data_IF_239252984782
#
_entry.id   IF_239252984782
#
_cell.length_a   1.000
_cell.length_b   1.000
_cell.length_c   1.000
_cell.angle_alpha   90.00
_cell.angle_beta   90.00
_cell.angle_gamma   90.00
#
_symmetry.space_group_name_H-M   'P 1'
#
loop_
_entity.id
_entity.type
_entity.pdbx_description
1 polymer ?
#
# COMPACT_ATOMS: atom_id res chain seq x y z
N UNK A 1 -70.18 -75.31 -50.61
CA UNK A 1 -69.76 -74.34 -51.25
C UNK A 1 -68.82 -73.26 -50.60
N UNK A 2 -67.24 -73.48 -51.01
CA UNK A 2 -66.09 -72.90 -50.83
C UNK A 2 -66.33 -71.08 -51.06
N UNK A 3 -66.01 -70.55 -50.02
CA UNK A 3 -66.83 -68.87 -50.02
C UNK A 3 -64.35 -68.56 -50.13
N UNK A 4 -63.81 -68.45 -50.94
CA UNK A 4 -62.56 -67.66 -50.99
C UNK A 4 -62.42 -66.29 -51.19
N UNK A 5 -61.86 -65.85 -49.39
CA UNK A 5 -61.63 -64.56 -49.31
C UNK A 5 -59.95 -64.30 -49.25
N UNK A 6 -59.99 -63.01 -50.16
CA UNK A 6 -58.85 -62.61 -51.12
C UNK A 6 -58.27 -61.37 -50.77
N UNK A 7 -57.98 -61.17 -49.22
CA UNK A 7 -57.67 -60.33 -48.40
C UNK A 7 -55.88 -59.76 -49.06
N UNK A 8 -55.28 -58.73 -50.18
CA UNK A 8 -54.31 -58.45 -50.41
C UNK A 8 -54.74 -57.22 -49.61
N UNK A 9 -53.98 -57.21 -48.56
CA UNK A 9 -53.76 -56.27 -47.85
C UNK A 9 -52.26 -55.90 -47.26
N UNK A 10 -51.31 -55.13 -48.25
CA UNK A 10 -49.86 -54.82 -47.59
C UNK A 10 -49.68 -54.42 -46.41
N UNK A 11 -49.08 -54.22 -45.10
CA UNK A 11 -49.01 -53.55 -43.73
C UNK A 11 -48.10 -52.56 -44.25
N UNK A 12 -48.14 -51.01 -43.99
CA UNK A 12 -46.86 -50.39 -44.20
C UNK A 12 -46.01 -50.31 -43.55
N UNK A 13 -44.74 -50.40 -43.98
CA UNK A 13 -43.43 -50.87 -42.91
C UNK A 13 -43.19 -49.30 -42.64
N UNK A 14 -43.48 -49.22 -40.82
CA UNK A 14 -43.01 -47.78 -40.46
C UNK A 14 -41.69 -47.15 -40.05
N UNK A 15 -40.76 -48.48 -40.45
CA UNK A 15 -39.63 -48.47 -40.17
C UNK A 15 -38.53 -47.24 -40.44
N UNK A 16 -38.87 -46.80 -42.22
CA UNK A 16 -38.69 -45.36 -42.38
C UNK A 16 -39.26 -44.28 -41.88
N UNK A 17 -39.91 -44.21 -41.33
CA UNK A 17 -41.03 -42.76 -40.84
C UNK A 17 -39.99 -43.01 -39.06
N UNK A 18 -39.76 -44.05 -38.83
CA UNK A 18 -39.02 -44.18 -37.52
C UNK A 18 -37.81 -43.93 -37.47
N UNK A 19 -36.99 -43.85 -38.21
CA UNK A 19 -35.67 -43.48 -38.44
C UNK A 19 -35.63 -42.34 -38.70
N UNK A 20 -36.39 -41.51 -39.67
CA UNK A 20 -36.28 -40.09 -39.67
C UNK A 20 -37.19 -39.39 -39.06
N UNK A 21 -38.08 -40.17 -38.05
CA UNK A 21 -38.03 -39.18 -36.71
C UNK A 21 -37.20 -39.07 -35.56
N UNK A 22 -36.36 -40.60 -35.32
CA UNK A 22 -35.60 -40.69 -34.58
C UNK A 22 -34.02 -39.53 -34.95
N UNK A 23 -34.00 -39.22 -36.20
CA UNK A 23 -32.73 -38.75 -36.47
C UNK A 23 -33.18 -37.19 -36.50
N UNK A 24 -34.36 -36.57 -36.26
CA UNK A 24 -34.62 -35.09 -35.89
C UNK A 24 -34.81 -35.30 -34.53
N UNK A 25 -34.74 -36.18 -33.60
CA UNK A 25 -35.16 -35.82 -32.19
C UNK A 25 -33.39 -35.90 -31.97
N UNK A 26 -33.04 -36.81 -32.34
CA UNK A 26 -31.35 -36.82 -32.24
C UNK A 26 -30.96 -35.33 -32.57
N UNK A 27 -31.24 -34.42 -33.33
CA UNK A 27 -30.62 -33.31 -34.05
C UNK A 27 -31.14 -31.94 -33.22
N UNK A 28 -32.47 -32.52 -32.42
CA UNK A 28 -32.96 -31.21 -31.74
C UNK A 28 -32.22 -31.49 -30.54
N UNK A 29 -32.09 -32.53 -29.97
CA UNK A 29 -31.03 -33.26 -28.90
C UNK A 29 -29.71 -32.52 -28.66
N UNK A 30 -29.26 -33.03 -29.95
CA UNK A 30 -27.76 -32.50 -29.95
C UNK A 30 -27.97 -30.69 -30.02
N UNK A 31 -28.49 -29.90 -30.60
CA UNK A 31 -28.69 -28.68 -30.58
C UNK A 31 -28.76 -27.74 -29.27
N UNK A 32 -29.85 -29.01 -28.76
CA UNK A 32 -30.24 -28.43 -26.93
C UNK A 32 -29.14 -28.63 -26.24
N UNK A 33 -28.48 -29.48 -26.31
CA UNK A 33 -27.30 -30.14 -25.78
C UNK A 33 -25.91 -28.85 -25.93
N UNK A 34 -25.62 -28.72 -26.73
CA UNK A 34 -24.29 -27.73 -27.70
C UNK A 34 -25.15 -26.22 -27.13
N UNK A 35 -26.25 -25.47 -27.21
CA UNK A 35 -26.73 -24.63 -26.50
C UNK A 35 -26.83 -23.99 -25.08
N UNK A 36 -27.26 -25.31 -24.32
CA UNK A 36 -27.06 -25.79 -22.86
C UNK A 36 -25.43 -25.32 -22.58
N UNK A 37 -24.46 -26.55 -23.23
CA UNK A 37 -22.92 -26.27 -23.16
C UNK A 37 -22.65 -24.60 -23.31
N UNK A 38 -22.74 -24.74 -24.36
CA UNK A 38 -22.33 -22.83 -24.82
C UNK A 38 -22.95 -21.57 -23.53
N UNK A 39 -23.82 -21.95 -23.33
CA UNK A 39 -24.59 -21.10 -22.15
C UNK A 39 -23.89 -21.11 -20.85
N UNK A 40 -23.58 -22.37 -20.38
CA UNK A 40 -22.44 -22.60 -19.29
C UNK A 40 -21.43 -21.97 -19.54
N UNK A 41 -20.59 -22.62 -20.67
CA UNK A 41 -19.64 -22.10 -20.79
C UNK A 41 -19.15 -20.32 -21.04
N UNK A 42 -20.10 -19.35 -21.31
CA UNK A 42 -20.62 -18.25 -21.42
C UNK A 42 -20.59 -17.71 -19.79
N UNK A 43 -21.25 -17.95 -19.18
CA UNK A 43 -21.49 -17.81 -17.98
C UNK A 43 -20.23 -17.98 -16.89
N UNK A 44 -19.61 -19.17 -17.00
CA UNK A 44 -18.61 -18.91 -16.77
C UNK A 44 -17.18 -18.27 -17.05
N UNK A 45 -17.44 -17.35 -18.51
CA UNK A 45 -16.41 -16.19 -18.44
C UNK A 45 -16.80 -15.26 -18.07
N UNK A 46 -17.95 -14.90 -17.80
CA UNK A 46 -18.68 -13.91 -17.33
C UNK A 46 -18.31 -13.69 -16.02
N UNK A 47 -18.55 -14.59 -15.06
CA UNK A 47 -18.49 -14.92 -13.58
C UNK A 47 -16.35 -15.00 -13.60
N UNK A 48 -15.76 -15.20 -14.68
CA UNK A 48 -14.34 -15.40 -14.45
C UNK A 48 -13.67 -13.76 -14.14
N UNK A 49 -14.45 -13.28 -15.59
CA UNK A 49 -14.14 -12.01 -16.33
C UNK A 49 -15.05 -10.62 -15.18
N UNK A 50 -15.74 -10.98 -14.52
CA UNK A 50 -15.91 -10.37 -13.29
C UNK A 50 -14.84 -10.27 -11.87
N UNK A 51 -14.94 -11.25 -11.67
CA UNK A 51 -13.72 -11.42 -11.10
C UNK A 51 -12.62 -11.18 -11.42
N UNK A 52 -12.07 -10.48 -12.24
CA UNK A 52 -10.58 -10.33 -13.03
C UNK A 52 -10.35 -8.73 -12.86
N UNK A 53 -11.48 -7.46 -12.94
CA UNK A 53 -11.88 -6.57 -12.60
C UNK A 53 -11.25 -5.84 -11.15
N UNK A 54 -11.35 -6.66 -10.13
CA UNK A 54 -11.35 -6.12 -8.70
C UNK A 54 -9.57 -6.26 -8.32
N UNK A 55 -8.64 -7.32 -9.26
CA UNK A 55 -7.56 -7.24 -9.09
C UNK A 55 -6.70 -6.32 -9.75
N UNK A 56 -6.94 -5.50 -10.36
CA UNK A 56 -6.36 -4.39 -10.95
C UNK A 56 -6.50 -3.14 -10.51
N UNK A 57 -7.57 -2.67 -9.66
CA UNK A 57 -7.69 -2.07 -8.48
C UNK A 57 -6.79 -1.72 -7.54
N UNK A 58 -7.00 -2.84 -6.69
CA UNK A 58 -6.17 -3.33 -5.44
C UNK A 58 -4.83 -2.86 -5.60
N UNK A 59 -4.25 -2.67 -6.75
CA UNK A 59 -2.67 -2.40 -6.91
C UNK A 59 -2.46 -0.78 -7.31
N UNK A 60 -3.45 -0.31 -7.31
CA UNK A 60 -3.18 1.51 -6.79
C UNK A 60 -3.32 1.67 -5.39
N UNK A 61 -4.07 0.92 -4.86
CA UNK A 61 -4.89 1.49 -3.07
C UNK A 61 -3.34 1.35 -2.52
N UNK A 62 -2.77 0.46 -2.81
CA UNK A 62 -1.42 -0.38 -2.28
C UNK A 62 -0.33 0.31 -1.95
N UNK A 63 -0.23 1.13 -3.45
CA UNK A 63 0.93 2.60 -3.56
C UNK A 63 0.66 4.04 -2.80
N UNK A 64 -0.63 4.30 -3.08
CA UNK A 64 -1.52 5.44 -2.07
C UNK A 64 -1.10 4.57 -0.66
N UNK A 65 -1.84 3.96 -0.13
CA UNK A 65 -1.53 3.71 1.36
C UNK A 65 -0.02 3.81 1.45
N UNK A 66 1.08 3.11 0.86
CA UNK A 66 2.63 3.27 1.32
C UNK A 66 2.83 4.63 1.45
N UNK A 67 2.52 5.45 0.70
CA UNK A 67 2.79 6.77 0.89
C UNK A 67 2.06 7.60 1.44
N UNK A 68 1.06 7.49 1.64
CA UNK A 68 0.11 8.26 2.65
C UNK A 68 1.22 7.84 4.03
N UNK A 69 1.09 6.06 4.21
CA UNK A 69 2.02 6.18 5.38
C UNK A 69 3.47 6.55 5.68
N UNK A 70 4.40 6.84 4.55
CA UNK A 70 5.37 7.42 4.78
C UNK A 70 5.36 8.89 5.13
N UNK A 71 4.46 9.30 4.98
CA UNK A 71 3.96 10.74 4.73
C UNK A 71 3.76 10.89 6.25
N UNK A 72 2.82 10.37 6.86
CA UNK A 72 2.10 10.20 8.12
C UNK A 72 3.36 9.94 9.27
N UNK A 73 4.28 8.79 9.00
CA UNK A 73 5.78 8.81 9.81
C UNK A 73 6.44 9.75 10.35
N UNK A 74 6.67 10.46 8.69
CA UNK A 74 7.59 11.88 9.27
C UNK A 74 6.86 12.85 9.65
N UNK A 75 5.99 12.76 9.56
CA UNK A 75 5.34 13.93 9.98
C UNK A 75 5.23 13.93 11.58
N UNK A 76 4.90 12.97 11.99
CA UNK A 76 5.02 12.36 13.49
C UNK A 76 5.80 12.08 14.01
N UNK A 77 7.46 12.13 13.46
CA UNK A 77 8.94 11.99 13.44
C UNK A 77 8.96 13.51 13.96
N UNK A 78 8.92 14.58 13.13
CA UNK A 78 8.85 15.89 12.77
C UNK A 78 8.50 16.62 14.19
N UNK A 79 6.91 16.06 14.11
CA UNK A 79 6.34 17.00 15.54
C UNK A 79 6.82 16.44 16.50
N UNK A 80 7.30 14.99 16.49
CA UNK A 80 7.99 14.55 18.00
C UNK A 80 9.47 15.45 18.77
N UNK A 81 9.99 15.60 17.76
CA UNK A 81 11.30 16.20 17.50
C UNK A 81 10.85 17.53 18.25
N UNK A 82 9.99 18.20 17.51
CA UNK A 82 9.69 19.67 17.72
C UNK A 82 9.24 19.28 19.35
N UNK A 83 8.12 18.65 19.56
CA UNK A 83 7.88 18.23 21.57
C UNK A 83 8.92 18.32 22.28
N UNK A 84 10.19 17.34 22.19
CA UNK A 84 11.41 17.12 22.56
C UNK A 84 12.09 18.37 23.06
N UNK A 85 11.99 19.05 21.85
CA UNK A 85 12.79 20.47 21.87
C UNK A 85 11.99 21.70 23.03
N UNK A 86 11.09 21.27 22.68
CA UNK A 86 10.16 22.50 23.53
C UNK A 86 9.87 21.94 24.73
N UNK A 87 10.24 20.72 25.24
CA UNK A 87 9.78 20.43 26.49
C UNK A 87 11.32 20.69 26.96
N UNK A 88 12.23 20.76 26.32
CA UNK A 88 13.63 20.89 26.82
C UNK A 88 13.81 22.38 27.34
N UNK A 89 13.43 23.12 26.41
CA UNK A 89 13.58 24.90 26.17
C UNK A 89 12.37 25.41 27.68
N UNK A 90 11.21 24.56 27.78
CA UNK A 90 10.29 24.49 29.12
C UNK A 90 11.31 24.04 30.27
N UNK A 91 11.74 23.38 30.34
CA UNK A 91 12.89 23.05 31.72
C UNK A 91 13.70 23.58 31.84
N UNK A 92 14.04 24.18 30.64
CA UNK A 92 15.38 25.60 30.26
C UNK A 92 14.93 26.93 30.94
N UNK A 93 13.85 27.21 30.74
CA UNK A 93 12.71 28.49 31.49
C UNK A 93 12.34 28.30 32.74
N UNK A 94 12.22 26.70 33.79
CA UNK A 94 12.12 26.56 34.50
C UNK A 94 13.24 26.81 35.74
N UNK A 95 14.47 26.49 34.69
CA UNK A 95 15.40 26.65 35.86
C UNK A 95 15.76 27.91 36.64
N UNK A 96 16.05 28.13 37.44
CA UNK A 96 16.62 29.61 38.00
C UNK A 96 17.98 29.76 37.71
N UNK A 97 18.76 28.79 37.93
CA UNK A 97 20.15 29.03 37.32
C UNK A 97 20.11 29.33 35.93
N UNK A 98 19.58 28.61 35.17
CA UNK A 98 20.04 29.16 33.48
C UNK A 98 19.16 30.43 33.38
N UNK A 99 17.90 30.74 34.26
CA UNK A 99 17.62 32.14 34.29
C UNK A 99 18.32 32.86 34.30
N UNK A 100 19.35 33.30 35.50
CA UNK A 100 20.14 33.88 35.64
C UNK A 100 21.40 33.84 34.80
N UNK A 101 21.80 32.53 34.10
CA UNK A 101 23.07 32.88 33.40
C UNK A 101 23.00 33.22 31.63
N UNK A 102 21.07 33.13 31.33
CA UNK A 102 20.77 34.60 30.54
C UNK A 102 20.69 35.73 30.86
N UNK A 103 20.44 36.04 32.07
CA UNK A 103 20.46 37.64 32.09
C UNK A 103 21.85 38.27 32.23
N UNK A 104 22.29 37.41 32.74
CA UNK A 104 23.92 38.40 32.78
C UNK A 104 24.45 38.03 31.46
N UNK A 105 24.11 37.04 30.17
CA UNK A 105 24.09 37.50 29.46
C UNK A 105 23.59 38.61 28.62
N UNK A 106 22.59 38.17 28.82
CA UNK A 106 21.75 39.61 28.08
C UNK A 106 21.70 40.73 27.99
N UNK A 107 20.98 41.27 29.71
CA UNK A 107 20.88 42.22 30.43
C UNK A 107 22.26 42.78 31.26
N UNK A 108 23.67 41.87 31.00
CA UNK A 108 24.69 42.34 31.90
C UNK A 108 24.08 42.93 33.15
N UNK A 109 23.27 42.20 33.81
CA UNK A 109 23.45 41.69 35.58
C UNK A 109 24.04 40.85 36.43
N UNK A 110 24.00 41.15 37.69
CA UNK A 110 24.93 40.50 38.21
C UNK A 110 24.77 40.03 39.64
N UNK A 111 24.91 39.43 40.44
CA UNK A 111 23.98 39.16 42.32
C UNK A 111 24.92 40.38 43.09
N UNK A 112 24.19 40.23 44.28
CA UNK A 112 24.95 41.18 45.45
C UNK A 112 25.89 40.72 45.62
N UNK A 113 27.09 41.45 45.50
CA UNK A 113 28.68 41.03 45.71
C UNK A 113 29.71 40.41 44.57
N UNK A 114 29.35 40.45 43.39
CA UNK A 114 29.92 40.13 42.38
C UNK A 114 30.26 41.27 41.63
N UNK A 115 31.84 41.14 40.99
CA UNK A 115 32.08 42.63 39.95
C UNK A 115 31.47 42.39 38.49
N UNK A 116 31.06 43.40 38.34
CA UNK A 116 31.00 43.65 36.65
C UNK A 116 32.42 43.93 35.85
N UNK A 117 32.63 42.89 35.09
CA UNK A 117 34.14 43.35 34.45
C UNK A 117 33.80 43.61 33.18
N UNK A 118 33.31 44.79 32.32
CA UNK A 118 33.08 44.85 30.91
C UNK A 118 34.18 44.83 30.19
N UNK A 119 34.71 43.99 29.26
CA UNK A 119 36.18 43.85 28.68
C UNK A 119 35.66 44.69 27.34
N UNK A 120 36.44 45.87 27.03
CA UNK A 120 36.00 46.82 25.73
C UNK A 120 36.30 45.54 24.27
N UNK A 121 35.54 45.27 23.93
CA UNK A 121 35.33 44.42 22.50
C UNK A 121 36.89 45.07 21.76
N UNK A 122 37.64 45.04 22.09
CA UNK A 122 38.84 45.08 20.60
C UNK A 122 38.21 43.84 19.43
N UNK A 123 37.56 44.73 18.10
CA UNK A 123 37.11 44.18 17.29
C UNK A 123 38.72 43.37 17.03
N UNK A 124 38.32 41.72 16.97
CA UNK A 124 38.35 40.91 16.42
C UNK A 124 38.33 39.21 17.11
N UNK A 125 37.74 38.47 15.76
CA UNK A 125 37.62 37.15 16.05
C UNK A 125 36.56 36.62 17.29
N UNK A 126 35.55 36.37 16.23
CA UNK A 126 35.09 35.29 16.24
C UNK A 126 35.61 33.99 16.45
N UNK A 127 35.45 33.56 18.52
CA UNK A 127 35.82 32.42 18.67
C UNK A 127 34.92 31.21 18.13
N UNK A 128 35.37 30.79 17.25
CA UNK A 128 35.23 29.53 16.36
C UNK A 128 34.85 28.79 17.84
N UNK A 129 33.15 28.31 18.07
CA UNK A 129 33.42 26.53 18.60
C UNK A 129 33.11 25.68 17.99
N UNK A 130 33.56 25.19 16.84
CA UNK A 130 33.79 24.01 15.77
C UNK A 130 34.64 23.49 16.56
N UNK A 131 34.58 22.13 17.51
CA UNK A 131 35.60 21.25 17.43
C UNK A 131 35.84 20.43 18.81
N UNK A 132 34.70 19.91 18.92
CA UNK A 132 34.69 18.00 19.48
C UNK A 132 34.05 17.47 18.88
N UNK A 133 34.99 16.46 17.85
CA UNK A 133 34.79 15.48 16.92
C UNK A 133 35.55 14.94 16.02
N UNK A 134 37.11 15.02 16.77
CA UNK A 134 37.52 14.58 15.32
C UNK A 134 38.70 13.37 15.92
N UNK A 135 38.50 13.00 17.04
CA UNK A 135 39.63 11.85 17.79
C UNK A 135 39.20 10.53 17.49
N UNK A 136 38.53 10.16 16.44
CA UNK A 136 38.03 8.72 16.61
C UNK A 136 38.52 7.72 15.10
N UNK A 137 38.80 8.37 14.49
CA UNK A 137 39.30 7.98 13.15
C UNK A 137 40.80 7.42 12.35
N UNK A 138 42.18 7.55 13.43
CA UNK A 138 43.32 7.17 13.14
C UNK A 138 44.13 5.64 13.59
N UNK A 139 42.71 5.44 13.84
CA UNK A 139 43.98 3.55 14.26
C UNK A 139 43.09 2.64 13.26
N UNK A 140 42.81 2.93 12.30
CA UNK A 140 42.13 1.73 10.86
C UNK A 140 43.11 1.42 10.02
N UNK A 141 43.81 2.33 9.11
CA UNK A 141 44.21 2.19 7.76
C UNK A 141 45.76 1.97 8.09
N UNK A 142 46.25 1.11 9.26
CA UNK A 142 47.58 -0.19 8.80
C UNK A 142 47.24 -1.61 9.26
N UNK A 143 46.31 -2.00 8.62
CA UNK A 143 46.13 -3.12 8.68
C UNK A 143 46.09 -4.23 7.40
N UNK A 144 46.02 -2.75 6.15
CA UNK A 144 45.99 -3.93 4.78
C UNK A 144 46.74 -3.59 3.39
N UNK A 145 48.19 -4.09 3.75
CA UNK A 145 48.85 -3.80 2.57
C UNK A 145 49.49 -5.38 2.52
#
# INVERSE_FOLDING_TARGET
MKHKENKNVTQLDTYSADKTLDSIRQRKRKRFVRIRTLSIIFVGFILIGFTSMPLINNKRATKEYTKTHTQVVGELEDLKEEQKQLEYEVSLLEDEEYIAKLARQELNVSKPNEILINIPEKEEAKSDNDSLSEEEKLEKNDEES
#
